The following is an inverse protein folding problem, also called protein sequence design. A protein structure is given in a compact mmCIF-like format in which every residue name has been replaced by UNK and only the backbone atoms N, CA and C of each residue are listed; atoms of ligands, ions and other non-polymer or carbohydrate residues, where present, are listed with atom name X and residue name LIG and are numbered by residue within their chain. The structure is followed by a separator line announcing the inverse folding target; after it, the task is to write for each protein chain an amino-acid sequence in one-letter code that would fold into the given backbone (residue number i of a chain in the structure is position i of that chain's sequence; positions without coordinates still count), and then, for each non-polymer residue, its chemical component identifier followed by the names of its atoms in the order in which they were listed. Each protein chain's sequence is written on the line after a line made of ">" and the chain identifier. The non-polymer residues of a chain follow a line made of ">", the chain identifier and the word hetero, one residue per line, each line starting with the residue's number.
data_IF_854815668389
#
_entry.id   IF_854815668389
#
_cell.length_a   1.000
_cell.length_b   1.000
_cell.length_c   1.000
_cell.angle_alpha   90.00
_cell.angle_beta   90.00
_cell.angle_gamma   90.00
#
_symmetry.space_group_name_H-M   'P 1'
#
loop_
_entity.id
_entity.type
_entity.pdbx_description
1 polymer ?
#
# COMPACT_ATOMS: atom_id res chain seq x y z
N UNK A 1 -4.11 -15.98 5.69
CA UNK A 1 -3.75 -14.74 5.99
C UNK A 1 -3.23 -13.95 5.04
N UNK A 2 -3.96 -12.70 4.58
CA UNK A 2 -3.03 -11.50 4.06
C UNK A 2 -3.03 -10.92 4.75
N UNK A 3 -1.86 -9.43 5.07
CA UNK A 3 -1.62 -8.81 5.14
C UNK A 3 -2.80 -7.55 4.50
N UNK A 4 -3.09 -6.97 5.83
CA UNK A 4 -4.36 -5.80 5.38
C UNK A 4 -3.75 -4.40 5.97
N UNK A 5 -3.85 -3.57 5.67
CA UNK A 5 -3.78 -2.13 6.11
C UNK A 5 -5.21 -1.89 6.47
N UNK A 6 -6.06 -1.82 7.67
CA UNK A 6 -6.85 -0.78 8.40
C UNK A 6 -6.41 0.24 9.01
N UNK A 7 -7.64 1.28 8.51
CA UNK A 7 -7.41 2.99 8.42
C UNK A 7 -8.78 3.49 8.84
N UNK A 8 -8.62 4.83 9.71
CA UNK A 8 -9.62 5.95 9.56
C UNK A 8 -9.13 6.78 9.77
N UNK A 9 -10.40 7.85 9.19
CA UNK A 9 -9.65 9.33 9.58
C UNK A 9 -10.59 10.16 10.94
N UNK A 10 -9.87 10.31 11.60
CA UNK A 10 -10.35 11.00 12.93
C UNK A 10 -11.17 12.54 12.70
N UNK A 11 -11.67 12.39 13.85
CA UNK A 11 -12.39 14.44 13.53
C UNK A 11 -11.58 15.39 13.46
N UNK A 12 -10.12 15.20 13.65
CA UNK A 12 -9.29 16.26 13.55
C UNK A 12 -8.31 16.03 12.12
N UNK A 13 -8.85 14.79 11.45
CA UNK A 13 -8.67 14.99 9.95
C UNK A 13 -7.48 14.31 10.23
N UNK A 14 -6.51 13.45 11.21
CA UNK A 14 -5.55 12.87 11.47
C UNK A 14 -6.23 11.39 10.83
N UNK A 15 -5.30 10.48 9.95
CA UNK A 15 -5.27 9.14 9.49
C UNK A 15 -4.59 8.41 10.37
N UNK A 16 -5.49 7.39 11.18
CA UNK A 16 -4.56 6.55 12.24
C UNK A 16 -4.75 5.02 10.85
N UNK A 17 -3.67 4.47 11.42
CA UNK A 17 -3.19 2.87 10.28
C UNK A 17 -2.59 1.67 11.20
N UNK A 18 -3.20 0.38 10.54
CA UNK A 18 -2.79 -0.22 11.68
C UNK A 18 -2.39 -1.77 10.34
N UNK A 19 -1.25 -2.53 10.07
CA UNK A 19 -1.15 -3.77 9.64
C UNK A 19 -2.13 -4.94 10.57
N UNK A 20 -2.04 -5.60 10.24
CA UNK A 20 -3.24 -7.02 10.34
C UNK A 20 -3.24 -8.14 9.90
N UNK A 21 -2.73 -9.63 9.81
CA UNK A 21 -2.91 -10.18 9.40
C UNK A 21 -4.54 -10.92 9.22
N UNK A 22 -5.07 -11.02 8.64
CA UNK A 22 -6.69 -11.43 8.91
C UNK A 22 -6.79 -12.45 7.43
N UNK A 23 -7.88 -13.47 7.14
CA UNK A 23 -8.48 -14.39 6.32
C UNK A 23 -9.70 -13.77 5.13
N UNK A 24 -10.29 -12.96 6.18
CA UNK A 24 -11.90 -12.09 5.61
C UNK A 24 -11.95 -10.28 5.77
N UNK A 25 -12.70 -9.93 5.53
CA UNK A 25 -12.53 -8.32 5.62
C UNK A 25 -13.08 -8.35 7.26
N UNK A 26 -14.03 -8.57 7.70
CA UNK A 26 -14.60 -8.16 9.23
C UNK A 26 -13.43 -8.74 9.91
N UNK A 27 -12.66 -9.56 9.76
CA UNK A 27 -11.88 -10.22 10.56
C UNK A 27 -10.80 -8.97 10.79
N UNK A 28 -10.25 -8.78 9.98
CA UNK A 28 -9.01 -7.49 9.46
C UNK A 28 -9.43 -6.51 10.07
N UNK A 29 -11.09 -5.68 10.23
CA UNK A 29 -11.70 -5.21 11.11
C UNK A 29 -11.39 -4.97 11.72
N UNK A 30 -12.31 -6.11 12.82
CA UNK A 30 -12.22 -6.46 14.06
C UNK A 30 -10.46 -6.32 15.07
N UNK A 31 -9.95 -6.84 14.28
CA UNK A 31 -8.36 -7.14 14.47
C UNK A 31 -7.86 -5.43 14.43
N UNK A 32 -7.68 -4.65 13.59
CA UNK A 32 -7.52 -3.46 13.70
C UNK A 32 -7.93 -2.40 14.40
N UNK A 33 -9.23 -2.43 14.95
CA UNK A 33 -10.38 -1.88 16.20
C UNK A 33 -9.76 -2.67 17.17
N UNK A 34 -9.20 -3.64 17.54
CA UNK A 34 -8.46 -3.89 18.99
C UNK A 34 -6.92 -3.47 19.01
N UNK A 35 -6.45 -2.96 18.03
CA UNK A 35 -5.21 -2.66 17.73
C UNK A 35 -5.17 -0.84 18.16
N UNK A 36 -6.19 -0.25 17.11
CA UNK A 36 -6.65 1.07 17.59
C UNK A 36 -6.77 1.26 18.93
N UNK A 37 -8.08 0.55 19.55
CA UNK A 37 -7.92 0.65 21.19
C UNK A 37 -7.13 0.22 21.90
N UNK A 38 -6.27 -0.36 21.94
CA UNK A 38 -4.49 -0.71 22.33
C UNK A 38 -3.69 0.68 22.88
N UNK A 39 -3.74 1.62 21.60
CA UNK A 39 -3.55 2.61 21.91
C UNK A 39 -3.87 4.50 22.37
N UNK A 40 -5.74 3.82 22.47
CA UNK A 40 -6.63 4.93 22.94
C UNK A 40 -6.87 5.69 22.14
N UNK A 41 -6.88 5.65 20.34
CA UNK A 41 -7.15 5.71 18.95
C UNK A 41 -8.91 5.42 18.62
N UNK A 42 -9.71 4.56 19.61
CA UNK A 42 -10.59 3.59 19.04
C UNK A 42 -11.39 4.27 17.94
N UNK A 43 -11.98 4.39 17.10
CA UNK A 43 -12.79 4.56 15.95
C UNK A 43 -14.22 4.73 16.64
N UNK A 44 -14.97 5.65 16.64
CA UNK A 44 -16.69 5.97 16.51
C UNK A 44 -17.67 4.90 15.64
N UNK A 45 -18.69 4.43 15.98
CA UNK A 45 -19.25 3.54 15.67
C UNK A 45 -20.05 4.25 14.31
N UNK A 46 -19.76 5.06 13.77
CA UNK A 46 -20.45 5.94 12.35
C UNK A 46 -18.73 6.81 11.57
N UNK A 47 -17.62 5.82 12.60
CA UNK A 47 -16.46 6.47 11.36
C UNK A 47 -16.42 5.19 10.33
N UNK A 48 -16.00 6.21 9.11
CA UNK A 48 -15.84 5.09 8.32
C UNK A 48 -14.61 4.32 8.05
N UNK A 49 -14.52 3.26 8.21
CA UNK A 49 -13.18 2.34 8.29
C UNK A 49 -12.92 1.87 6.96
N UNK A 50 -11.47 2.05 6.01
CA UNK A 50 -10.78 1.63 4.89
C UNK A 50 -10.35 0.20 5.52
N UNK A 51 -10.29 -0.62 4.66
CA UNK A 51 -9.64 -1.63 4.84
C UNK A 51 -8.87 -1.92 2.87
N UNK A 52 -7.34 -2.16 3.52
CA UNK A 52 -7.28 -2.55 2.03
C UNK A 52 -6.12 -3.69 2.32
N UNK A 53 -6.39 -4.40 1.32
CA UNK A 53 -5.89 -5.75 1.14
C UNK A 53 -4.44 -6.02 0.78
N UNK A 54 -2.89 -5.88 0.92
CA UNK A 54 -1.36 -5.76 0.62
C UNK A 54 -1.44 -7.04 -0.43
N UNK A 55 -0.90 -7.25 -1.31
CA UNK A 55 -0.64 -8.75 -2.02
C UNK A 55 0.46 -8.73 -1.08
N UNK A 56 0.96 -10.49 -0.79
CA UNK A 56 2.10 -10.55 -0.48
C UNK A 56 3.06 -10.62 -0.57
N UNK A 57 3.84 -9.74 -2.29
CA UNK A 57 4.70 -10.17 -2.47
C UNK A 57 5.34 -8.63 -2.55
N UNK A 58 6.24 -8.03 -1.41
CA UNK A 58 7.07 -7.30 -1.65
C UNK A 58 8.38 -7.68 -2.46
N UNK A 59 8.27 -7.09 -3.41
CA UNK A 59 9.73 -6.52 -4.42
C UNK A 59 11.13 -5.88 -4.15
N UNK A 60 11.80 -6.23 -3.48
CA UNK A 60 12.57 -5.40 -2.91
C UNK A 60 14.09 -4.86 -3.81
N UNK A 61 14.52 -3.87 -4.96
CA UNK A 61 15.17 -3.30 -5.84
C UNK A 61 16.03 -2.52 -5.42
N UNK A 62 17.50 -1.97 -6.10
CA UNK A 62 18.06 -1.29 -5.96
C UNK A 62 17.60 0.10 -7.09
N UNK A 63 17.77 1.33 -6.00
CA UNK A 63 17.22 2.17 -7.74
C UNK A 63 18.15 2.01 -8.51
N UNK A 64 19.32 1.01 -8.62
CA UNK A 64 20.29 1.15 -9.58
C UNK A 64 20.11 0.20 -10.62
N UNK A 65 19.62 -0.86 -9.90
CA UNK A 65 18.66 -2.31 -10.80
C UNK A 65 17.21 -1.29 -11.88
N UNK A 66 16.83 -0.32 -10.91
CA UNK A 66 15.56 0.47 -12.06
C UNK A 66 16.36 1.10 -12.91
N UNK A 67 17.25 1.98 -13.19
CA UNK A 67 17.92 2.91 -14.01
C UNK A 67 18.57 1.51 -15.09
N UNK A 68 19.37 0.95 -14.56
CA UNK A 68 19.55 -0.28 -15.57
C UNK A 68 19.02 -0.52 -16.26
N UNK A 69 17.32 -1.42 -15.95
CA UNK A 69 16.41 -1.84 -16.47
C UNK A 69 15.86 -0.83 -17.73
N UNK A 70 15.62 0.17 -17.05
CA UNK A 70 15.30 1.98 -17.48
C UNK A 70 16.54 1.57 -19.12
N UNK A 71 18.07 1.71 -18.49
CA UNK A 71 19.45 1.67 -19.99
C UNK A 71 19.16 0.29 -20.89
N UNK A 72 18.66 -0.64 -20.55
CA UNK A 72 18.79 -2.12 -21.19
C UNK A 72 17.95 -1.85 -22.81
N UNK A 73 18.32 -2.59 -23.27
CA UNK A 73 17.84 -2.94 -24.56
C UNK A 73 15.93 -3.23 -24.71
N UNK A 74 15.43 -2.49 -25.58
CA UNK A 74 13.62 -2.80 -25.95
C UNK A 74 13.81 -3.93 -26.94
N UNK A 75 12.97 -4.56 -26.67
CA UNK A 75 12.29 -5.72 -27.22
C UNK A 75 10.79 -5.61 -28.27
N UNK A 76 10.15 -4.51 -27.59
CA UNK A 76 9.01 -4.37 -28.71
C UNK A 76 9.09 -2.78 -29.01
N UNK A 77 8.04 -1.95 -29.78
CA UNK A 77 8.34 -0.84 -30.09
C UNK A 77 7.33 -0.39 -28.94
N UNK A 78 6.36 -0.77 -27.92
CA UNK A 78 5.42 -0.40 -26.74
C UNK A 78 6.47 -0.11 -25.85
N UNK A 79 7.40 -1.28 -25.71
CA UNK A 79 8.49 -1.08 -24.41
C UNK A 79 9.52 -0.04 -24.47
N UNK A 80 9.79 0.64 -26.51
CA UNK A 80 10.87 1.74 -26.19
C UNK A 80 9.86 3.05 -25.64
N UNK A 81 8.05 2.97 -26.22
CA UNK A 81 7.68 4.47 -25.89
C UNK A 81 7.48 4.40 -24.37
N UNK A 82 7.20 2.87 -23.80
CA UNK A 82 7.52 3.64 -22.05
C UNK A 82 8.29 3.79 -21.70
N UNK A 83 9.50 3.14 -22.22
CA UNK A 83 10.71 3.45 -22.13
C UNK A 83 11.24 4.73 -21.86
N UNK A 84 10.80 4.98 -23.21
CA UNK A 84 11.10 6.81 -23.28
C UNK A 84 10.42 8.03 -22.20
N UNK A 85 8.94 7.44 -22.48
CA UNK A 85 8.08 8.20 -21.67
C UNK A 85 8.59 8.46 -20.18
N UNK A 86 9.32 7.11 -19.58
CA UNK A 86 10.03 6.65 -18.25
C UNK A 86 10.96 7.65 -17.66
N UNK A 87 12.03 7.58 -18.93
CA UNK A 87 13.10 8.49 -19.00
C UNK A 87 13.16 9.51 -19.17
N UNK A 88 12.48 10.23 -19.87
CA UNK A 88 11.54 11.65 -19.47
C UNK A 88 11.14 11.94 -18.18
N UNK A 89 11.02 11.34 -17.20
CA UNK A 89 10.13 11.76 -16.14
C UNK A 89 11.03 11.69 -15.02
N UNK A 90 12.63 11.10 -15.52
CA UNK A 90 13.84 11.36 -14.58
C UNK A 90 14.95 12.26 -14.96
N UNK A 91 14.39 12.69 -15.97
CA UNK A 91 15.76 14.09 -16.54
C UNK A 91 15.25 15.20 -15.63
#
# INVERSE_FOLDING_TARGET
>A
MAACIVSFINLDGIRHSVEVEAEGLYEASILGLCAFRKHDVEPGAMTQLEVEVRSSITHTLTVSKVREWLQRGVRTPKEAVLKERLRALLT
#
